data_IF_828114717600
#
_entry.id   IF_828114717600
#
_cell.length_a   1.000
_cell.length_b   1.000
_cell.length_c   1.000
_cell.angle_alpha   90.00
_cell.angle_beta   90.00
_cell.angle_gamma   90.00
#
_symmetry.space_group_name_H-M   'P 1'
#
loop_
_entity.id
_entity.type
_entity.pdbx_description
1 polymer ?
#
# COMPACT_ATOMS: atom_id res chain seq x y z
N UNK A 1 4.89 -10.80 -6.18
CA UNK A 1 5.36 -10.99 -4.41
C UNK A 1 3.44 -11.35 -4.72
N UNK A 2 4.27 -12.52 -3.43
CA UNK A 2 1.95 -12.53 -2.47
C UNK A 2 1.85 -11.24 -1.72
N UNK A 3 0.83 -11.22 -2.05
CA UNK A 3 0.35 -9.91 -1.33
C UNK A 3 -1.32 -10.47 -0.22
N UNK A 4 -1.23 -9.89 0.96
CA UNK A 4 -2.50 -9.68 1.56
C UNK A 4 -3.17 -8.63 1.30
N UNK A 5 -4.78 -8.48 1.47
CA UNK A 5 -5.76 -7.39 1.75
C UNK A 5 -6.68 -7.88 2.90
N UNK A 6 -7.03 -6.37 2.85
CA UNK A 6 -8.01 -6.65 4.22
C UNK A 6 -9.07 -5.32 3.69
N UNK A 7 -10.33 -5.50 3.77
CA UNK A 7 -11.14 -4.31 3.75
C UNK A 7 -11.43 -3.71 4.83
N UNK A 8 -11.36 -2.42 4.89
CA UNK A 8 -11.03 -1.62 6.34
C UNK A 8 -12.58 -0.50 6.15
N UNK A 9 -13.12 -0.56 5.00
CA UNK A 9 -15.05 0.11 5.06
C UNK A 9 -14.80 0.74 3.60
N UNK A 10 -15.91 1.08 3.25
CA UNK A 10 -16.32 1.52 2.01
C UNK A 10 -15.18 0.60 0.43
N UNK A 11 -14.83 1.18 -0.27
CA UNK A 11 -14.05 0.77 -1.17
C UNK A 11 -12.68 1.20 -0.76
N UNK A 12 -12.15 1.00 0.69
CA UNK A 12 -11.07 1.35 1.46
C UNK A 12 -10.16 0.08 1.37
N UNK A 13 -9.17 -0.68 1.26
CA UNK A 13 -8.67 -1.63 1.85
C UNK A 13 -7.02 -1.49 1.86
N UNK A 14 -7.00 -2.48 3.18
CA UNK A 14 -5.45 -2.24 3.09
C UNK A 14 -4.30 -3.73 2.23
N UNK A 15 -3.57 -3.04 1.47
CA UNK A 15 -2.66 -4.27 0.95
C UNK A 15 -1.85 -4.13 1.47
N UNK A 16 -0.97 -5.72 1.60
CA UNK A 16 0.32 -5.51 2.06
C UNK A 16 1.30 -6.67 1.27
N UNK A 17 2.66 -6.52 1.27
CA UNK A 17 3.06 -7.70 1.17
C UNK A 17 4.81 -7.26 1.49
N UNK A 18 5.88 -8.27 1.35
CA UNK A 18 7.20 -7.87 1.57
C UNK A 18 7.75 -8.69 0.21
N UNK A 19 9.26 -7.19 -0.16
CA UNK A 19 10.00 -7.18 -1.41
C UNK A 19 10.99 -8.85 -1.05
N UNK A 20 11.57 -8.95 -1.90
CA UNK A 20 12.81 -9.66 -1.98
C UNK A 20 13.47 -9.54 -1.03
N UNK A 21 13.84 -8.60 -0.95
CA UNK A 21 15.02 -7.77 -0.55
C UNK A 21 14.84 -7.27 0.80
N UNK A 22 13.64 -7.84 1.88
CA UNK A 22 13.14 -7.99 3.08
C UNK A 22 12.27 -6.19 2.82
N UNK A 23 12.72 -5.35 2.04
CA UNK A 23 11.07 -4.12 2.23
C UNK A 23 9.81 -4.56 2.56
N UNK A 24 9.20 -3.73 2.93
CA UNK A 24 7.79 -3.69 3.44
C UNK A 24 6.90 -2.56 3.23
N UNK A 25 5.68 -3.08 2.33
CA UNK A 25 5.03 -2.27 1.96
C UNK A 25 3.33 -2.65 2.59
N UNK A 26 3.10 -1.34 2.81
CA UNK A 26 1.66 -1.12 3.17
C UNK A 26 1.05 -0.02 1.93
N UNK A 27 -0.22 -0.04 1.49
CA UNK A 27 -1.40 0.57 0.75
C UNK A 27 -2.31 0.43 1.29
N UNK A 28 -2.91 1.80 1.50
CA UNK A 28 -4.33 1.71 1.74
C UNK A 28 -4.87 2.69 0.63
N UNK A 29 -5.47 1.93 -0.52
CA UNK A 29 -5.81 2.20 -1.49
C UNK A 29 -7.65 2.51 -1.35
N UNK A 30 -7.79 3.51 -1.45
CA UNK A 30 -9.52 3.82 -2.08
C UNK A 30 -10.04 4.36 -3.19
N UNK A 31 -10.77 2.93 -4.01
CA UNK A 31 -10.99 2.75 -5.06
C UNK A 31 -12.14 3.86 -5.43
N UNK A 32 -12.75 3.82 -4.47
CA UNK A 32 -14.32 4.82 -4.55
C UNK A 32 -13.64 6.29 -4.93
N UNK A 33 -12.91 6.56 -4.13
CA UNK A 33 -11.80 8.12 -3.99
C UNK A 33 -10.77 8.31 -5.29
N UNK A 34 -10.51 7.07 -5.50
CA UNK A 34 -9.11 7.07 -6.49
C UNK A 34 -8.05 7.53 -6.13
N UNK A 35 -7.82 7.31 -4.41
CA UNK A 35 -6.64 7.61 -4.08
C UNK A 35 -5.50 6.39 -3.18
N UNK A 36 -4.17 6.86 -2.96
CA UNK A 36 -3.66 5.65 -2.63
C UNK A 36 -2.73 6.25 -1.56
N UNK A 37 -2.69 5.80 -0.30
CA UNK A 37 -1.31 6.07 0.33
C UNK A 37 -0.58 4.77 0.72
N UNK A 38 0.92 4.76 1.07
CA UNK A 38 1.53 3.89 0.71
C UNK A 38 2.48 4.43 2.17
N UNK A 39 3.11 3.29 2.78
CA UNK A 39 4.21 3.55 3.67
C UNK A 39 4.88 2.13 3.25
N UNK A 40 6.41 2.58 3.03
CA UNK A 40 7.37 1.60 2.86
C UNK A 40 8.63 1.92 3.72
N UNK A 41 9.15 0.75 4.30
CA UNK A 41 9.98 0.58 4.79
C UNK A 41 11.07 -0.22 4.48
N UNK A 42 11.72 0.71 4.00
CA UNK A 42 13.43 0.05 3.16
C UNK A 42 13.89 -0.93 3.64
N UNK A 43 14.79 -1.63 3.17
CA UNK A 43 15.89 -2.83 4.01
C UNK A 43 16.78 -2.17 5.00
N UNK A 44 17.09 -0.58 4.11
CA UNK A 44 17.82 0.27 5.47
C UNK A 44 17.31 0.74 6.56
N UNK A 45 15.91 0.09 6.76
CA UNK A 45 14.94 0.53 7.76
C UNK A 45 14.74 2.62 7.53
N UNK A 46 14.59 3.10 6.35
CA UNK A 46 14.17 4.40 6.14
C UNK A 46 12.95 3.86 6.09
N UNK A 47 12.01 4.85 6.62
CA UNK A 47 10.40 5.03 6.31
C UNK A 47 10.06 5.98 6.05
N UNK A 48 9.14 5.90 4.38
CA UNK A 48 8.72 6.71 3.64
C UNK A 48 7.37 6.56 3.96
N UNK A 49 6.80 7.36 3.78
CA UNK A 49 5.66 7.98 3.12
C UNK A 49 5.38 8.86 1.87
N UNK A 50 3.99 8.29 1.12
CA UNK A 50 3.69 8.39 -0.09
C UNK A 50 2.28 8.67 0.06
N UNK A 51 1.65 9.77 -1.18
CA UNK A 51 0.38 9.43 -1.36
C UNK A 51 0.30 9.86 -2.66
N UNK A 52 -0.97 9.59 -3.33
CA UNK A 52 -1.17 10.02 -4.73
C UNK A 52 -2.56 9.48 -5.24
N UNK A 53 -2.98 9.62 -6.81
CA UNK A 53 -4.06 9.09 -6.85
C UNK A 53 -3.86 7.89 -7.67
N UNK A 54 -5.25 7.10 -7.54
CA UNK A 54 -5.26 5.87 -7.96
C UNK A 54 -6.58 5.89 -8.98
N UNK A 55 -5.65 4.81 -10.19
CA UNK A 55 -7.04 4.93 -11.23
C UNK A 55 -6.92 3.63 -11.53
N UNK A 56 -8.07 3.17 -12.41
CA UNK A 56 -8.16 2.01 -13.11
C UNK A 56 -7.30 2.37 -14.24
N UNK A 57 -7.05 1.39 -15.37
CA UNK A 57 -6.34 1.58 -16.57
C UNK A 57 -7.36 0.77 -17.58
#
# INVERSE_FOLDING_TARGET
MAYTWQHVAGEVYVITWQEADRATVVHIDDFAAGTSRSFFTAPSLDFYRLEGSLRLL
#
